data_IF_620575565916
#
_entry.id   IF_620575565916
#
_cell.length_a   1.000
_cell.length_b   1.000
_cell.length_c   1.000
_cell.angle_alpha   90.00
_cell.angle_beta   90.00
_cell.angle_gamma   90.00
#
_symmetry.space_group_name_H-M   'P 1'
#
loop_
_entity.id
_entity.type
_entity.pdbx_description
1 polymer ?
#
# COMPACT_ATOMS: atom_id res chain seq x y z
N UNK A 1 -37.05 -17.59 -78.46
CA UNK A 1 -36.64 -17.14 -77.50
C UNK A 1 -35.73 -17.51 -75.59
N UNK A 2 -34.83 -17.05 -76.04
CA UNK A 2 -33.86 -17.39 -75.64
C UNK A 2 -32.94 -16.43 -73.95
N UNK A 3 -33.48 -15.11 -74.53
CA UNK A 3 -32.65 -14.37 -73.47
C UNK A 3 -33.41 -13.95 -71.61
N UNK A 4 -34.00 -15.03 -71.36
CA UNK A 4 -34.46 -15.16 -70.19
C UNK A 4 -33.82 -16.15 -69.24
N UNK A 5 -32.55 -16.84 -69.85
CA UNK A 5 -31.50 -17.49 -68.86
C UNK A 5 -30.47 -16.83 -68.91
N UNK A 6 -30.08 -15.95 -69.53
CA UNK A 6 -28.64 -15.04 -69.24
C UNK A 6 -28.98 -13.87 -68.62
N UNK A 7 -30.28 -13.71 -68.45
CA UNK A 7 -30.57 -12.32 -67.68
C UNK A 7 -30.81 -12.71 -66.23
N UNK A 8 -31.04 -14.18 -66.18
CA UNK A 8 -31.58 -14.48 -64.81
C UNK A 8 -30.04 -15.03 -64.01
N UNK A 9 -29.21 -15.68 -64.83
CA UNK A 9 -27.98 -16.04 -64.52
C UNK A 9 -26.86 -14.93 -63.87
N UNK A 10 -26.98 -13.83 -64.66
CA UNK A 10 -26.01 -12.66 -64.46
C UNK A 10 -26.70 -11.67 -63.24
N UNK A 11 -27.90 -11.99 -63.12
CA UNK A 11 -29.15 -11.23 -61.79
C UNK A 11 -28.65 -11.94 -60.56
N UNK A 12 -28.65 -13.17 -60.73
CA UNK A 12 -27.93 -14.11 -59.81
C UNK A 12 -26.14 -14.17 -59.01
N UNK A 13 -25.40 -14.16 -60.69
CA UNK A 13 -24.10 -13.73 -60.08
C UNK A 13 -24.09 -12.11 -59.14
N UNK A 14 -24.63 -11.46 -59.63
CA UNK A 14 -24.68 -9.40 -59.17
C UNK A 14 -25.40 -9.61 -57.16
N UNK A 15 -26.63 -10.71 -57.34
CA UNK A 15 -26.93 -10.60 -56.20
C UNK A 15 -25.90 -11.51 -55.18
N UNK A 16 -24.88 -12.62 -56.05
CA UNK A 16 -23.30 -13.63 -55.29
C UNK A 16 -23.01 -12.44 -54.73
N UNK A 17 -22.35 -11.19 -55.31
CA UNK A 17 -21.25 -10.30 -55.93
C UNK A 17 -21.67 -9.33 -54.58
N UNK A 18 -22.60 -8.90 -54.37
CA UNK A 18 -23.56 -7.79 -53.27
C UNK A 18 -22.54 -8.72 -52.09
N UNK A 19 -23.84 -9.86 -52.01
CA UNK A 19 -23.87 -10.48 -50.22
C UNK A 19 -22.15 -10.80 -50.05
N UNK A 20 -21.33 -10.87 -51.23
CA UNK A 20 -19.84 -11.15 -50.73
C UNK A 20 -19.17 -10.29 -50.35
N UNK A 21 -19.62 -8.76 -51.28
CA UNK A 21 -19.18 -7.69 -50.87
C UNK A 21 -19.15 -7.54 -49.16
N UNK A 22 -20.51 -7.66 -49.25
CA UNK A 22 -20.98 -7.58 -47.72
C UNK A 22 -20.59 -8.32 -46.78
N UNK A 23 -20.43 -9.45 -46.61
CA UNK A 23 -19.82 -10.51 -46.08
C UNK A 23 -18.47 -10.08 -45.46
N UNK A 24 -17.80 -9.47 -46.57
CA UNK A 24 -16.39 -9.16 -46.66
C UNK A 24 -16.01 -7.56 -45.81
N UNK A 25 -16.87 -6.92 -46.35
CA UNK A 25 -17.32 -5.33 -45.18
C UNK A 25 -17.58 -5.68 -44.01
N UNK A 26 -18.29 -6.96 -43.65
CA UNK A 26 -18.81 -6.80 -42.08
C UNK A 26 -17.41 -7.84 -41.54
N UNK A 27 -16.83 -8.91 -42.19
CA UNK A 27 -15.33 -9.35 -41.35
C UNK A 27 -14.76 -8.74 -41.14
N UNK A 28 -14.44 -8.04 -42.25
CA UNK A 28 -13.07 -6.53 -42.12
C UNK A 28 -13.31 -5.98 -40.77
N UNK A 29 -14.58 -5.59 -40.43
CA UNK A 29 -15.10 -4.58 -39.64
C UNK A 29 -15.13 -5.44 -38.08
N UNK A 30 -15.45 -6.97 -38.55
CA UNK A 30 -15.55 -7.72 -37.01
C UNK A 30 -13.75 -8.07 -36.94
N UNK A 31 -12.49 -8.08 -37.43
CA UNK A 31 -11.23 -8.30 -37.77
C UNK A 31 -11.25 -7.11 -36.87
N UNK A 32 -11.17 -5.92 -36.92
CA UNK A 32 -11.08 -4.40 -36.32
C UNK A 32 -11.40 -4.00 -35.56
N UNK A 33 -12.49 -4.69 -34.85
CA UNK A 33 -12.99 -4.72 -33.32
C UNK A 33 -12.29 -5.88 -32.87
N UNK A 34 -12.05 -7.14 -33.17
CA UNK A 34 -11.55 -8.16 -32.28
C UNK A 34 -10.02 -7.71 -31.85
N UNK A 35 -8.96 -6.82 -33.11
CA UNK A 35 -7.50 -6.64 -32.96
C UNK A 35 -7.99 -5.10 -31.94
N UNK A 36 -8.94 -4.76 -31.47
CA UNK A 36 -9.03 -2.91 -31.14
C UNK A 36 -9.32 -4.26 -29.56
N UNK A 37 -10.06 -4.86 -29.23
CA UNK A 37 -10.56 -5.58 -28.48
C UNK A 37 -9.21 -6.45 -27.51
N UNK A 38 -8.33 -6.98 -28.56
CA UNK A 38 -7.04 -7.38 -27.98
C UNK A 38 -6.14 -6.63 -27.66
N UNK A 39 -5.85 -5.52 -28.08
CA UNK A 39 -5.15 -4.00 -27.86
C UNK A 39 -5.68 -3.65 -26.38
N UNK A 40 -6.74 -3.79 -26.44
CA UNK A 40 -7.53 -3.10 -25.15
C UNK A 40 -6.78 -4.05 -24.04
N UNK A 41 -7.39 -5.02 -24.05
CA UNK A 41 -6.87 -6.44 -22.78
C UNK A 41 -5.30 -6.02 -22.58
N UNK A 42 -4.51 -5.96 -23.82
CA UNK A 42 -3.34 -6.00 -23.34
C UNK A 42 -2.54 -5.25 -22.95
N UNK A 43 -3.50 -3.35 -23.45
CA UNK A 43 -3.43 -2.34 -22.75
C UNK A 43 -3.57 -2.72 -20.94
N UNK A 44 -4.83 -2.99 -20.57
CA UNK A 44 -5.79 -2.93 -19.59
C UNK A 44 -4.49 -4.15 -18.51
N UNK A 45 -3.84 -5.55 -19.16
CA UNK A 45 -3.32 -6.22 -18.41
C UNK A 45 -1.58 -5.87 -18.24
N UNK A 46 -1.16 -5.38 -19.18
CA UNK A 46 0.12 -4.25 -18.76
C UNK A 46 -0.10 -2.94 -17.84
N UNK A 47 -1.11 -2.54 -18.05
CA UNK A 47 -0.93 -1.46 -17.07
C UNK A 47 -1.41 -1.97 -15.43
N UNK A 48 -2.15 -3.22 -15.35
CA UNK A 48 -2.27 -4.15 -14.31
C UNK A 48 -0.40 -4.19 -13.32
N UNK A 49 0.17 -5.06 -14.47
CA UNK A 49 1.38 -5.23 -13.79
C UNK A 49 2.16 -4.33 -13.83
N UNK A 50 2.45 -2.86 -14.32
CA UNK A 50 2.74 -1.92 -14.14
C UNK A 50 2.43 -1.10 -12.54
N UNK A 51 1.37 -1.05 -12.35
CA UNK A 51 0.68 -0.69 -11.03
C UNK A 51 1.31 -1.73 -9.97
N UNK A 52 1.47 -2.78 -10.11
CA UNK A 52 2.17 -4.01 -9.05
C UNK A 52 3.59 -4.08 -9.00
N UNK A 53 4.12 -4.05 -10.39
CA UNK A 53 5.52 -3.96 -10.37
C UNK A 53 6.27 -2.49 -9.85
N UNK A 54 5.37 -1.32 -10.10
CA UNK A 54 5.48 -0.27 -9.17
C UNK A 54 5.37 0.05 -7.63
N UNK A 55 4.49 -0.88 -7.11
CA UNK A 55 4.16 -1.06 -5.45
C UNK A 55 5.32 -2.02 -5.30
N UNK A 56 5.81 -2.66 -5.81
CA UNK A 56 6.96 -3.72 -5.18
C UNK A 56 8.25 -3.02 -5.28
N UNK A 57 8.53 -2.23 -6.39
CA UNK A 57 9.85 -1.20 -6.09
C UNK A 57 9.47 -0.05 -5.19
N UNK A 58 8.51 0.03 -4.87
CA UNK A 58 8.33 1.40 -3.76
C UNK A 58 8.69 0.66 -2.02
N UNK A 59 7.75 -0.33 -2.10
CA UNK A 59 8.16 -1.05 -1.12
C UNK A 59 9.32 -1.50 -0.50
N UNK A 60 10.12 -2.23 -1.48
CA UNK A 60 11.33 -2.23 -1.44
C UNK A 60 12.23 -1.35 -1.11
N UNK A 61 12.12 0.11 -1.99
CA UNK A 61 12.92 1.35 -1.62
C UNK A 61 12.85 1.93 -0.07
N UNK A 62 11.74 1.19 0.49
CA UNK A 62 11.42 1.84 1.36
C UNK A 62 11.86 0.88 2.84
N UNK A 63 12.02 -0.81 3.03
CA UNK A 63 12.60 -1.47 3.50
C UNK A 63 14.09 -1.15 2.95
N UNK A 64 14.85 -0.95 2.10
CA UNK A 64 15.83 -0.64 1.93
C UNK A 64 16.59 0.54 2.98
N UNK A 65 15.79 1.51 2.65
CA UNK A 65 15.46 2.84 3.38
C UNK A 65 15.97 3.02 4.38
N UNK A 66 14.78 2.41 5.27
CA UNK A 66 14.81 1.94 6.38
C UNK A 66 15.96 1.33 7.20
N UNK A 67 16.35 0.52 6.74
CA UNK A 67 17.67 -0.23 6.50
C UNK A 67 18.93 0.64 6.83
N UNK A 68 18.90 1.17 5.57
CA UNK A 68 20.15 1.78 5.33
C UNK A 68 20.33 3.27 6.63
N UNK A 69 18.80 3.61 6.74
CA UNK A 69 18.76 5.09 8.48
C UNK A 69 18.75 4.41 9.40
N UNK A 70 18.47 2.81 9.69
CA UNK A 70 18.68 2.17 10.82
C UNK A 70 20.52 1.98 10.99
N UNK A 71 20.86 1.16 10.05
CA UNK A 71 22.63 1.53 9.84
C UNK A 71 22.96 2.28 10.27
N UNK A 72 22.80 3.77 9.68
CA UNK A 72 23.43 4.96 9.78
C UNK A 72 23.00 5.81 11.58
N UNK A 73 21.99 5.76 12.25
CA UNK A 73 21.62 5.70 13.40
C UNK A 73 22.39 5.41 14.43
N UNK A 74 22.67 3.83 14.03
CA UNK A 74 23.71 3.24 14.74
C UNK A 74 24.94 3.65 14.65
N UNK A 75 25.88 3.77 13.20
CA UNK A 75 26.72 4.31 13.15
C UNK A 75 27.21 5.41 14.18
N UNK A 76 26.38 6.72 13.99
CA UNK A 76 26.29 7.49 14.72
C UNK A 76 26.31 7.69 16.51
N UNK A 77 25.61 6.83 16.60
CA UNK A 77 24.90 6.60 18.23
C UNK A 77 26.33 5.78 18.85
N UNK A 78 27.17 5.02 17.69
CA UNK A 78 28.37 4.55 17.79
C UNK A 78 29.32 5.79 18.41
N UNK A 79 29.49 6.38 17.47
CA UNK A 79 30.70 7.44 17.53
C UNK A 79 30.46 8.23 18.31
N UNK A 80 29.30 8.83 19.02
CA UNK A 80 28.82 9.49 20.63
C UNK A 80 29.49 8.63 21.26
N UNK A 81 29.36 7.23 21.18
CA UNK A 81 29.57 6.36 22.80
C UNK A 81 31.42 6.14 23.05
N UNK A 82 31.77 6.27 21.66
CA UNK A 82 33.25 7.03 21.37
C UNK A 82 33.89 7.88 21.67
N UNK A 83 33.36 8.91 21.83
CA UNK A 83 33.56 9.98 21.78
C UNK A 83 33.51 10.04 23.17
N UNK A 84 32.62 9.66 23.93
CA UNK A 84 32.21 9.71 25.27
C UNK A 84 33.21 8.40 26.22
N UNK A 85 34.07 7.48 25.27
CA UNK A 85 35.23 6.56 26.05
C UNK A 85 35.83 7.20 25.98
N UNK A 86 36.39 8.12 24.86
CA UNK A 86 37.54 8.82 24.78
C UNK A 86 37.30 9.86 26.30
N UNK A 87 36.83 10.57 26.79
CA UNK A 87 36.21 10.96 28.02
C UNK A 87 35.69 12.45 27.74
N UNK A 88 35.05 12.66 26.65
CA UNK A 88 34.29 13.94 26.09
C UNK A 88 32.99 13.86 27.13
N UNK A 89 32.94 15.18 27.45
CA UNK A 89 32.14 15.88 28.32
C UNK A 89 30.20 15.83 27.51
N UNK A 90 29.35 15.49 27.95
CA UNK A 90 28.07 15.56 27.00
C UNK A 90 27.79 16.92 26.54
N UNK A 91 28.13 17.74 27.15
CA UNK A 91 28.05 19.62 26.75
C UNK A 91 29.01 19.80 25.55
N UNK A 92 30.42 19.15 25.76
CA UNK A 92 31.65 19.32 24.47
C UNK A 92 30.60 18.47 22.97
N UNK A 93 30.58 16.96 23.22
CA UNK A 93 29.97 16.46 22.45
C UNK A 93 28.58 17.07 21.61
N UNK A 94 27.99 17.95 22.20
CA UNK A 94 26.42 18.49 21.79
C UNK A 94 27.46 19.76 20.88
N UNK A 95 27.99 20.15 21.42
CA UNK A 95 28.86 21.56 20.56
C UNK A 95 29.35 20.84 19.48
N UNK A 96 30.17 19.74 19.49
CA UNK A 96 30.93 19.63 18.76
C UNK A 96 30.06 18.90 16.98
N UNK A 97 28.71 18.26 17.41
CA UNK A 97 28.30 17.57 17.13
C UNK A 97 26.94 18.18 16.10
N UNK A 98 26.37 19.33 16.67
CA UNK A 98 25.45 20.87 16.71
C UNK A 98 24.03 20.06 17.36
N UNK A 99 24.25 18.54 17.99
CA UNK A 99 22.64 17.92 18.93
C UNK A 99 22.89 18.74 19.93
N UNK A 100 21.75 18.79 20.53
CA UNK A 100 20.79 18.81 21.76
C UNK A 100 21.81 17.83 22.98
N UNK A 101 22.06 18.54 23.78
CA UNK A 101 22.69 17.16 25.32
C UNK A 101 21.55 16.33 25.44
N UNK A 102 20.19 17.01 25.36
CA UNK A 102 19.59 15.55 25.52
C UNK A 102 19.27 14.32 23.91
N UNK A 103 19.78 15.09 23.12
CA UNK A 103 19.61 14.37 22.02
C UNK A 103 21.23 13.49 22.11
N UNK A 104 22.24 13.69 22.34
CA UNK A 104 23.46 13.35 22.82
C UNK A 104 23.00 11.88 23.73
N UNK A 105 22.03 12.41 24.83
CA UNK A 105 21.99 11.54 25.85
C UNK A 105 21.02 10.30 25.32
N UNK A 106 19.88 10.71 24.61
CA UNK A 106 19.30 9.40 23.63
C UNK A 106 20.14 8.60 22.95
N UNK A 107 21.10 9.17 22.42
CA UNK A 107 22.34 7.93 21.24
C UNK A 107 23.23 7.50 22.24
N UNK A 108 23.45 7.62 23.71
CA UNK A 108 24.24 7.17 24.36
C UNK A 108 23.31 6.48 25.52
N UNK A 109 21.99 5.95 24.98
CA UNK A 109 21.35 5.54 25.48
C UNK A 109 20.92 4.17 24.62
N UNK A 110 20.74 4.21 23.65
CA UNK A 110 20.60 3.44 22.16
C UNK A 110 21.69 2.34 22.38
N UNK A 111 23.00 3.00 22.32
CA UNK A 111 24.45 2.23 22.48
C UNK A 111 24.57 1.29 23.47
N UNK A 112 24.11 1.85 24.62
CA UNK A 112 24.11 0.55 25.96
C UNK A 112 23.36 -0.45 25.24
N UNK A 113 24.10 -1.92 25.86
CA UNK A 113 22.82 -3.04 25.74
C UNK A 113 22.01 -3.01 26.41
N UNK A 114 20.61 -2.92 25.93
CA UNK A 114 19.23 -2.84 27.13
C UNK A 114 19.31 -4.07 28.28
N UNK A 115 19.83 -3.72 29.43
CA UNK A 115 19.77 -5.08 30.02
C UNK A 115 18.17 -4.98 30.41
N UNK A 116 18.08 -6.57 30.84
CA UNK A 116 16.79 -6.66 31.38
C UNK A 116 16.53 -6.21 32.57
N UNK A 117 16.10 -5.16 32.90
CA UNK A 117 15.70 -4.64 33.87
C UNK A 117 14.25 -5.42 34.30
N UNK A 118 14.33 -6.48 35.02
CA UNK A 118 13.60 -7.90 34.92
C UNK A 118 12.77 -6.99 36.06
N UNK A 119 12.11 -5.69 36.05
CA UNK A 119 10.88 -4.92 36.91
C UNK A 119 9.35 -5.98 37.05
N UNK A 120 9.78 -7.04 37.86
CA UNK A 120 8.82 -7.87 38.20
C UNK A 120 7.70 -7.00 38.97
N UNK A 121 6.39 -6.84 38.92
CA UNK A 121 5.01 -6.24 39.49
C UNK A 121 5.56 -6.86 41.00
N UNK A 122 6.03 -5.60 42.05
CA UNK A 122 5.44 -6.40 43.16
C UNK A 122 4.40 -6.23 43.74
N UNK A 123 3.55 -8.04 43.71
CA UNK A 123 2.38 -7.53 44.40
C UNK A 123 2.54 -6.68 45.94
N UNK A 124 1.53 -5.97 45.66
CA UNK A 124 1.23 -5.72 47.26
C UNK A 124 -0.48 -5.32 47.26
N UNK A 125 -1.07 -6.50 47.74
CA UNK A 125 -2.17 -7.06 48.03
C UNK A 125 -2.62 -6.69 49.82
N UNK A 126 -3.46 -6.40 49.99
CA UNK A 126 -4.46 -6.13 51.28
C UNK A 126 -3.87 -5.03 52.03
N UNK A 127 -4.65 -4.23 52.65
CA UNK A 127 -5.76 -4.09 53.49
C UNK A 127 -6.31 -3.11 53.78
N UNK A 128 -7.37 -2.60 54.30
CA UNK A 128 -9.19 -3.10 54.37
C UNK A 128 -9.82 -1.94 53.87
N UNK A 129 -11.28 -2.45 54.49
CA UNK A 129 -12.15 -1.49 54.78
C UNK A 129 -12.32 0.33 55.65
N UNK A 130 -13.10 1.22 55.07
CA UNK A 130 -14.54 0.22 55.05
C UNK A 130 -15.13 2.08 54.26
N UNK A 131 -16.71 2.69 53.86
CA UNK A 131 -17.82 1.91 54.37
C UNK A 131 -18.61 1.44 52.99
N UNK A 132 -19.94 1.72 53.24
CA UNK A 132 -20.93 0.95 51.96
C UNK A 132 -22.34 1.99 53.02
N UNK A 133 -23.77 1.54 52.21
CA UNK A 133 -23.83 1.71 50.81
C UNK A 133 -24.49 2.41 50.07
N UNK A 134 -25.48 2.66 48.79
CA UNK A 134 -26.67 1.45 48.11
C UNK A 134 -26.74 1.99 46.95
N UNK A 135 -27.53 1.11 46.03
CA UNK A 135 -27.62 1.13 44.55
C UNK A 135 -28.70 1.37 43.89
N UNK A 136 -28.14 1.25 42.63
CA UNK A 136 -29.39 0.71 41.06
C UNK A 136 -29.99 2.16 40.80
N UNK A 137 -30.35 2.13 39.55
CA UNK A 137 -31.53 3.04 38.74
C UNK A 137 -30.83 2.43 37.14
N UNK A 138 -31.56 1.32 36.63
CA UNK A 138 -31.76 0.75 35.22
C UNK A 138 -32.51 0.91 34.45
N UNK A 139 -32.93 1.85 34.14
CA UNK A 139 -34.24 1.57 33.25
C UNK A 139 -34.57 3.30 32.54
N UNK A 140 -34.08 3.17 31.06
CA UNK A 140 -35.25 3.07 29.74
C UNK A 140 -35.11 2.64 28.74
N UNK A 141 -35.33 1.71 28.23
CA UNK A 141 -36.71 1.61 26.74
C UNK A 141 -37.08 2.52 26.28
N UNK A 142 -37.14 3.46 25.43
CA UNK A 142 -37.61 3.01 23.67
C UNK A 142 -37.81 4.02 22.86
N UNK A 143 -38.18 3.53 21.56
CA UNK A 143 -37.87 3.86 20.38
C UNK A 143 -38.95 5.01 20.01
N UNK A 144 -38.41 5.70 19.45
CA UNK A 144 -40.02 7.06 19.24
C UNK A 144 -39.09 6.96 17.44
N UNK A 145 -40.02 6.55 16.60
CA UNK A 145 -40.15 6.69 15.16
C UNK A 145 -41.42 8.10 15.00
N UNK A 146 -40.50 8.52 13.67
CA UNK A 146 -41.40 9.49 13.06
C UNK A 146 -40.96 9.36 11.71
N UNK A 147 -41.93 9.00 10.64
CA UNK A 147 -41.59 9.22 9.37
C UNK A 147 -42.78 10.69 8.68
N UNK A 148 -42.84 11.35 8.22
CA UNK A 148 -43.77 12.40 7.47
C UNK A 148 -43.19 13.45 6.47
#
# INVERSE_FOLDING_TARGET
MASSNTSTISARERARAANAARLAEEQERLKKVEDDLVRFFKAQESREKIADDARVRIERIREETDTKLADADRSGAAAIADLKSRGETVASIAQLTGLTTTEVNKLLRSTKPKQKSEKAPADKTASKEDSSPAPASTSSTDPAALAS
#
